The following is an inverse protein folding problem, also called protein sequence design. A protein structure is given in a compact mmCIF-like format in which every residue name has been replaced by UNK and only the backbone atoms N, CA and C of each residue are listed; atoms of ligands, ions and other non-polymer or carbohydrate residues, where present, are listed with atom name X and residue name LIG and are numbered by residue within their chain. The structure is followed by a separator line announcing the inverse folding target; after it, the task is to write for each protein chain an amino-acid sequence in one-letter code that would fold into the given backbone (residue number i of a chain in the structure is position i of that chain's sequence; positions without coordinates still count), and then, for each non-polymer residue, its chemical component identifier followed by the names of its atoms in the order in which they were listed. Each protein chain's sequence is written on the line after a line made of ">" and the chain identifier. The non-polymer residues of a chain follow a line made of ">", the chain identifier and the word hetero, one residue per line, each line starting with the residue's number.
data_IF_285160630021
#
_entry.id   IF_285160630021
#
_cell.length_a   1.000
_cell.length_b   1.000
_cell.length_c   1.000
_cell.angle_alpha   90.00
_cell.angle_beta   90.00
_cell.angle_gamma   90.00
#
_symmetry.space_group_name_H-M   'P 1'
#
loop_
_entity.id
_entity.type
_entity.pdbx_description
1 polymer ?
#
# COMPACT_ATOMS: atom_id res chain seq x y z
N UNK A 1 -23.14 8.21 13.05
CA UNK A 1 -22.79 7.70 11.45
C UNK A 1 -21.29 8.49 10.87
N UNK A 2 -20.25 7.95 11.36
CA UNK A 2 -18.94 8.81 10.89
C UNK A 2 -19.25 8.48 9.75
N UNK A 3 -19.16 9.67 8.26
CA UNK A 3 -18.40 9.59 7.07
C UNK A 3 -16.88 9.47 7.37
N UNK A 4 -16.37 8.80 7.44
CA UNK A 4 -14.96 8.63 6.76
C UNK A 4 -14.51 9.22 5.80
N UNK A 5 -14.45 10.77 5.40
CA UNK A 5 -14.50 11.16 4.35
C UNK A 5 -13.06 10.88 3.40
N UNK A 6 -12.73 10.42 2.48
CA UNK A 6 -11.93 10.64 1.47
C UNK A 6 -10.62 11.53 1.45
N UNK A 7 -10.79 12.07 3.00
CA UNK A 7 -10.05 13.55 3.26
C UNK A 7 -8.51 13.56 3.96
N UNK A 8 -8.19 12.25 4.24
CA UNK A 8 -6.37 11.95 4.20
C UNK A 8 -5.40 11.39 3.34
N UNK A 9 -5.93 11.16 1.92
CA UNK A 9 -5.24 10.47 0.70
C UNK A 9 -4.36 11.42 -0.09
N UNK A 10 -3.83 10.73 -1.05
CA UNK A 10 -2.82 11.28 -1.88
C UNK A 10 -3.50 12.01 -3.18
N UNK A 11 -5.23 11.49 -3.01
CA UNK A 11 -6.03 11.89 -3.65
C UNK A 11 -6.81 13.46 -3.83
N UNK A 12 -6.33 13.95 -2.26
CA UNK A 12 -7.58 15.04 -1.74
C UNK A 12 -6.90 16.20 -2.30
N UNK A 13 -5.11 16.54 -2.73
CA UNK A 13 -5.09 17.90 -3.65
C UNK A 13 -5.81 17.44 -5.11
N UNK A 14 -6.07 16.64 -5.49
CA UNK A 14 -6.90 16.82 -6.66
C UNK A 14 -8.20 16.93 -6.51
N UNK A 15 -9.10 16.19 -5.41
CA UNK A 15 -10.03 17.07 -5.24
C UNK A 15 -10.38 18.19 -4.70
N UNK A 16 -9.54 19.10 -4.40
CA UNK A 16 -9.53 20.25 -3.89
C UNK A 16 -9.51 20.95 -5.08
N UNK A 17 -8.44 20.85 -6.18
CA UNK A 17 -8.04 21.26 -7.43
C UNK A 17 -9.56 21.46 -8.65
N UNK A 18 -10.25 20.48 -8.52
CA UNK A 18 -11.49 20.33 -9.12
C UNK A 18 -12.68 20.82 -8.47
N UNK A 19 -12.75 21.63 -7.50
CA UNK A 19 -13.65 22.28 -6.51
C UNK A 19 -12.65 23.92 -6.82
N UNK A 20 -11.87 24.29 -6.95
CA UNK A 20 -11.66 25.50 -7.61
C UNK A 20 -12.37 26.30 -8.14
N UNK A 21 -12.53 27.46 -7.38
CA UNK A 21 -13.66 28.87 -8.70
C UNK A 21 -12.62 28.93 -9.54
N UNK A 22 -11.39 28.93 -10.14
CA UNK A 22 -10.94 29.32 -11.05
C UNK A 22 -10.28 28.43 -12.37
N UNK A 23 -11.37 28.55 -13.05
CA UNK A 23 -11.68 28.05 -14.27
C UNK A 23 -10.30 27.36 -15.10
N UNK A 24 -9.54 28.03 -14.85
CA UNK A 24 -8.09 27.78 -15.51
C UNK A 24 -7.13 26.76 -14.73
N UNK A 25 -7.67 26.80 -13.26
CA UNK A 25 -7.20 25.08 -11.97
C UNK A 25 -7.76 24.43 -12.15
N UNK A 26 -9.14 23.93 -12.56
CA UNK A 26 -10.13 23.37 -12.13
C UNK A 26 -9.47 21.85 -13.06
N UNK A 27 -9.44 20.84 -12.58
CA UNK A 27 -8.74 19.46 -13.31
C UNK A 27 -10.73 18.97 -13.39
N UNK A 28 -10.87 18.01 -14.55
CA UNK A 28 -12.25 17.58 -14.67
C UNK A 28 -11.93 16.40 -13.74
N UNK A 29 -13.20 15.10 -13.92
CA UNK A 29 -13.35 14.23 -12.86
C UNK A 29 -12.85 13.10 -13.66
N UNK A 30 -12.67 13.22 -15.11
CA UNK A 30 -12.00 12.50 -16.38
C UNK A 30 -10.30 12.74 -15.96
N UNK A 31 -9.58 13.46 -15.59
CA UNK A 31 -8.15 13.91 -15.10
C UNK A 31 -8.09 12.94 -13.92
N UNK A 32 -9.12 13.66 -12.94
CA UNK A 32 -8.81 12.94 -11.61
C UNK A 32 -8.93 10.73 -12.09
N UNK A 33 -10.01 10.50 -12.79
CA UNK A 33 -10.17 8.64 -12.19
C UNK A 33 -8.38 8.39 -13.38
N UNK A 34 -8.67 9.34 -14.17
CA UNK A 34 -7.19 8.88 -15.56
C UNK A 34 -5.46 8.68 -14.44
N UNK A 35 -5.30 10.08 -13.45
CA UNK A 35 -4.43 9.85 -12.98
C UNK A 35 -4.46 8.25 -11.34
N UNK A 36 -5.75 8.15 -11.01
CA UNK A 36 -5.97 6.74 -10.08
C UNK A 36 -5.87 5.93 -10.90
N UNK A 37 -5.82 5.74 -12.06
CA UNK A 37 -6.08 4.37 -12.97
C UNK A 37 -4.34 3.95 -13.25
N UNK A 38 -3.81 5.54 -13.80
CA UNK A 38 -2.41 5.35 -13.84
C UNK A 38 -1.52 4.99 -12.94
N UNK A 39 -1.72 5.19 -11.31
CA UNK A 39 -1.07 5.10 -10.17
C UNK A 39 -1.33 3.57 -10.10
N UNK A 40 -2.67 3.29 -10.18
CA UNK A 40 -3.44 1.61 -9.61
C UNK A 40 -2.56 0.68 -10.79
N UNK A 41 -2.27 0.67 -12.17
CA UNK A 41 -1.67 0.48 -12.97
C UNK A 41 -0.06 -0.54 -12.50
N UNK A 42 0.74 1.76 -12.58
CA UNK A 42 2.08 1.53 -12.55
C UNK A 42 2.21 0.97 -10.85
N UNK A 43 1.87 0.81 -9.62
CA UNK A 43 1.84 0.04 -8.64
C UNK A 43 1.99 -1.48 -8.79
N UNK A 44 1.03 -1.67 -9.23
CA UNK A 44 0.19 -3.06 -9.08
C UNK A 44 1.41 -3.71 -10.16
N UNK A 45 1.89 -3.82 -11.15
CA UNK A 45 2.84 -4.12 -11.91
C UNK A 45 3.92 -4.61 -11.33
N UNK A 46 4.54 -3.48 -10.78
CA UNK A 46 5.69 -3.25 -9.67
C UNK A 46 5.78 -4.04 -8.19
N UNK A 47 4.87 -3.72 -7.67
CA UNK A 47 4.58 -4.44 -6.41
C UNK A 47 3.99 -6.03 -6.98
N UNK A 48 3.28 -6.45 -7.67
CA UNK A 48 3.21 -8.05 -7.76
C UNK A 48 4.82 -8.84 -8.70
N UNK A 49 5.55 -7.59 -9.49
CA UNK A 49 6.95 -8.39 -9.72
C UNK A 49 7.60 -8.17 -8.30
N UNK A 50 7.79 -7.02 -7.30
CA UNK A 50 8.80 -6.92 -6.18
C UNK A 50 7.82 -8.32 -5.27
N UNK A 51 6.69 -8.94 -4.70
CA UNK A 51 6.05 -9.69 -3.92
C UNK A 51 6.68 -11.21 -4.54
N UNK A 52 6.70 -11.38 -6.34
CA UNK A 52 7.01 -12.76 -6.95
C UNK A 52 8.66 -13.30 -6.54
N UNK A 53 9.12 -11.64 -6.33
CA UNK A 53 10.65 -12.16 -6.63
C UNK A 53 11.02 -12.07 -4.92
N UNK A 54 9.93 -11.24 -3.94
CA UNK A 54 10.38 -11.66 -2.72
C UNK A 54 10.24 -13.39 -2.06
N UNK A 55 9.18 -13.66 -2.48
CA UNK A 55 8.41 -15.45 -2.18
C UNK A 55 9.53 -15.80 -2.73
N UNK A 56 9.77 -16.14 -4.39
CA UNK A 56 11.24 -16.69 -4.81
C UNK A 56 12.29 -16.75 -3.84
N UNK A 57 12.79 -15.66 -3.38
CA UNK A 57 13.71 -15.30 -2.64
C UNK A 57 13.90 -15.98 -1.51
N UNK A 58 12.63 -16.03 -0.45
CA UNK A 58 12.27 -16.50 0.55
C UNK A 58 12.25 -18.12 0.18
N UNK A 59 11.51 -18.63 -0.85
CA UNK A 59 11.92 -19.95 -0.91
C UNK A 59 13.06 -20.77 -1.34
N UNK A 60 14.07 -19.71 -2.05
CA UNK A 60 15.13 -20.40 -2.11
C UNK A 60 16.20 -19.82 -1.03
N UNK A 61 15.64 -19.26 -0.07
CA UNK A 61 16.72 -19.08 1.61
C UNK A 61 15.49 -19.45 2.41
N UNK A 62 15.45 -20.58 2.83
CA UNK A 62 14.59 -21.63 4.00
C UNK A 62 14.78 -21.00 5.17
N UNK A 63 15.98 -20.55 5.35
CA UNK A 63 16.36 -20.32 7.15
C UNK A 63 15.69 -18.98 7.24
N UNK A 64 15.64 -17.85 6.42
CA UNK A 64 15.26 -16.57 6.28
C UNK A 64 13.78 -17.15 6.16
N UNK A 65 13.24 -17.97 5.74
CA UNK A 65 11.43 -17.70 5.92
C UNK A 65 11.19 -18.18 6.80
N UNK A 66 11.94 -19.06 7.50
CA UNK A 66 11.75 -20.20 8.84
C UNK A 66 11.72 -18.84 9.97
N UNK A 67 12.79 -17.94 9.62
CA UNK A 67 12.98 -16.80 11.02
C UNK A 67 11.41 -15.79 10.67
N UNK A 68 11.47 -15.27 9.27
CA UNK A 68 10.45 -14.41 9.47
C UNK A 68 8.75 -15.28 9.26
N UNK A 69 8.74 -16.31 9.57
CA UNK A 69 7.66 -17.43 9.81
C UNK A 69 7.57 -17.23 11.15
N UNK A 70 8.51 -17.68 12.36
CA UNK A 70 8.63 -17.40 13.41
C UNK A 70 7.99 -16.38 14.08
N UNK A 71 8.89 -15.04 13.45
CA UNK A 71 8.79 -13.43 13.88
C UNK A 71 6.89 -13.35 13.91
N UNK A 72 6.48 -13.60 12.71
CA UNK A 72 4.98 -13.63 12.28
C UNK A 72 4.32 -14.30 13.39
N UNK A 73 4.40 -15.69 13.40
CA UNK A 73 3.84 -16.46 14.55
C UNK A 73 3.99 -15.73 16.31
N UNK A 74 5.06 -15.44 16.20
CA UNK A 74 5.29 -14.59 17.86
C UNK A 74 4.63 -13.75 18.22
N UNK A 75 4.52 -12.78 17.02
CA UNK A 75 3.60 -11.53 16.92
C UNK A 75 2.00 -11.19 17.02
N UNK A 76 1.53 -12.24 15.70
CA UNK A 76 0.09 -12.44 15.79
C UNK A 76 -0.22 -13.68 15.94
N UNK A 77 -0.09 -14.57 16.13
CA UNK A 77 -0.42 -15.80 16.63
C UNK A 77 -1.08 -16.45 15.68
N UNK A 78 -2.48 -16.42 15.72
CA UNK A 78 -3.62 -17.28 14.86
C UNK A 78 -4.10 -16.10 14.40
N UNK A 79 -4.25 -14.87 15.22
CA UNK A 79 -4.90 -13.81 15.08
C UNK A 79 -4.47 -13.01 13.81
N UNK A 80 -5.64 -12.35 13.13
CA UNK A 80 -4.93 -11.32 11.71
C UNK A 80 -4.33 -10.41 12.11
N UNK A 81 -3.17 -9.89 11.10
CA UNK A 81 -2.11 -9.23 11.47
C UNK A 81 -2.52 -7.92 11.61
N UNK A 82 -2.21 -6.73 12.13
CA UNK A 82 -2.64 -5.16 12.90
C UNK A 82 -1.84 -4.86 12.28
N UNK A 83 -1.79 -2.78 12.50
CA UNK A 83 -1.30 -1.95 12.07
C UNK A 83 0.27 -1.96 12.44
N UNK A 84 -0.29 -1.76 13.87
CA UNK A 84 1.00 -1.69 15.05
C UNK A 84 2.03 -2.63 15.04
N UNK A 85 1.36 -4.18 14.60
CA UNK A 85 1.88 -5.53 14.70
C UNK A 85 2.80 -5.40 13.78
N UNK A 86 2.32 -5.09 12.73
CA UNK A 86 3.25 -4.67 11.40
C UNK A 86 4.65 -4.11 11.03
N UNK A 87 4.61 -2.93 11.87
CA UNK A 87 5.87 -2.16 12.39
C UNK A 87 6.57 -2.34 12.99
N UNK A 88 6.13 -3.91 13.91
CA UNK A 88 7.60 -4.53 14.57
C UNK A 88 8.34 -6.14 14.02
N UNK A 89 7.75 -6.15 12.77
CA UNK A 89 8.36 -7.06 11.72
C UNK A 89 9.64 -6.43 11.12
N UNK A 90 10.96 -6.62 11.70
CA UNK A 90 12.08 -6.52 11.82
C UNK A 90 12.53 -7.63 10.52
N UNK A 91 12.05 -8.99 10.63
CA UNK A 91 13.02 -10.07 9.42
C UNK A 91 12.12 -9.92 8.07
N UNK A 92 10.78 -9.63 8.18
CA UNK A 92 10.35 -9.70 6.83
C UNK A 92 10.36 -7.93 6.50
N UNK A 93 10.96 -7.17 7.09
CA UNK A 93 11.70 -5.65 6.68
C UNK A 93 13.11 -5.83 6.33
N UNK A 94 13.50 -6.79 6.43
CA UNK A 94 15.23 -7.33 5.88
C UNK A 94 16.18 -6.03 6.89
N UNK A 95 15.25 -5.58 8.09
CA UNK A 95 16.05 -3.98 8.93
C UNK A 95 16.93 -4.95 10.04
#
# INVERSE_FOLDING_TARGET
>A
MTGEGIGGDFLQPLVEAHHDPNASQKISIEDLLDECKTFYIASQETTSTLLGWTIFLLAIHTDWQEEARKEVLNLFGQQNPNPDGITKLKTARMS
#
